data_IF_008842997325
#
_entry.id   IF_008842997325
#
_cell.length_a   1.000
_cell.length_b   1.000
_cell.length_c   1.000
_cell.angle_alpha   90.00
_cell.angle_beta   90.00
_cell.angle_gamma   90.00
#
_symmetry.space_group_name_H-M   'P 1'
#
loop_
_entity.id
_entity.type
_entity.pdbx_description
1 polymer ?
#
# COMPACT_ATOMS: atom_id res chain seq x y z
N UNK A 1 32.06 -2.53 -9.01
CA UNK A 1 30.93 -3.34 -9.44
C UNK A 1 29.97 -3.08 -10.24
N UNK A 2 29.57 -2.56 -11.40
CA UNK A 2 28.74 -2.01 -12.23
C UNK A 2 27.34 -2.67 -12.02
N UNK A 3 26.46 -1.80 -11.42
CA UNK A 3 24.80 -2.37 -11.34
C UNK A 3 24.38 -2.07 -12.64
N UNK A 4 23.81 -3.34 -13.48
CA UNK A 4 23.30 -3.03 -14.07
C UNK A 4 21.99 -2.03 -14.12
N UNK A 5 21.41 -1.52 -15.24
CA UNK A 5 20.30 -0.77 -15.00
C UNK A 5 18.84 -1.88 -15.30
N UNK A 6 18.24 -1.39 -14.52
CA UNK A 6 16.74 -2.34 -14.12
C UNK A 6 16.10 -2.03 -15.23
N UNK A 7 15.86 -2.93 -16.13
CA UNK A 7 15.05 -2.79 -17.56
C UNK A 7 13.17 -2.50 -17.07
N UNK A 8 12.65 -1.40 -17.97
CA UNK A 8 11.28 -1.14 -17.11
C UNK A 8 10.21 -2.31 -17.29
N UNK A 9 10.10 -2.18 -15.90
CA UNK A 9 9.19 -3.28 -14.95
C UNK A 9 8.15 -2.30 -15.69
N UNK A 10 7.74 -1.18 -16.20
CA UNK A 10 6.54 -0.51 -16.21
C UNK A 10 5.72 -0.54 -17.07
N UNK A 11 5.78 -1.48 -17.95
CA UNK A 11 5.29 -1.70 -19.37
C UNK A 11 3.69 -3.09 -18.62
N UNK A 12 4.02 -3.21 -18.01
CA UNK A 12 2.49 -4.65 -17.54
C UNK A 12 1.75 -3.69 -16.98
N UNK A 13 2.16 -2.18 -15.98
CA UNK A 13 1.20 -1.80 -14.88
C UNK A 13 -0.18 -1.23 -15.75
N UNK A 14 0.21 -0.61 -16.96
CA UNK A 14 -0.98 -0.26 -17.61
C UNK A 14 -2.19 -0.80 -18.00
N UNK A 15 -2.27 -2.32 -17.49
CA UNK A 15 -3.33 -3.23 -17.81
C UNK A 15 -4.93 -2.97 -16.92
N UNK A 16 -4.69 -2.16 -16.10
CA UNK A 16 -5.72 -2.60 -14.61
C UNK A 16 -6.72 -1.23 -14.41
N UNK A 17 -7.12 -0.48 -15.32
CA UNK A 17 -8.51 0.42 -15.64
C UNK A 17 -9.34 -0.15 -14.69
N UNK A 18 -9.95 -1.25 -14.89
CA UNK A 18 -10.75 -2.09 -14.47
C UNK A 18 -11.03 -2.22 -12.77
N UNK A 19 -9.49 -2.05 -12.28
CA UNK A 19 -9.47 -2.01 -10.84
C UNK A 19 -9.48 -0.57 -9.84
N UNK A 20 -9.24 0.84 -10.95
CA UNK A 20 -9.86 1.97 -10.44
C UNK A 20 -10.98 1.94 -10.18
N UNK A 21 -12.16 1.40 -11.19
CA UNK A 21 -13.35 1.37 -11.10
C UNK A 21 -14.55 0.33 -9.53
N UNK A 22 -13.40 -0.46 -9.15
CA UNK A 22 -14.05 -1.21 -7.84
C UNK A 22 -13.45 0.26 -6.27
N UNK A 23 -12.42 0.61 -6.94
CA UNK A 23 -11.66 1.72 -5.23
C UNK A 23 -12.48 2.73 -5.47
N UNK A 24 -13.44 3.25 -6.87
CA UNK A 24 -14.23 4.13 -6.85
C UNK A 24 -15.40 3.66 -5.95
N UNK A 25 -16.53 2.58 -6.64
CA UNK A 25 -17.34 2.06 -6.18
C UNK A 25 -17.50 1.70 -4.52
N UNK A 26 -16.28 1.61 -3.83
CA UNK A 26 -15.84 0.85 -2.29
C UNK A 26 -15.73 2.42 -1.67
N UNK A 27 -15.34 3.12 -2.12
CA UNK A 27 -15.19 4.05 -1.07
C UNK A 27 -15.72 5.48 -1.98
N UNK A 28 -16.31 5.93 -2.86
CA UNK A 28 -16.52 7.17 -3.71
C UNK A 28 -18.28 7.55 -2.98
N UNK A 29 -18.74 6.67 -1.56
CA UNK A 29 -19.96 7.12 -0.96
C UNK A 29 -20.03 7.75 0.31
N UNK A 30 -18.77 8.35 0.74
CA UNK A 30 -18.61 8.25 2.23
C UNK A 30 -18.29 10.29 2.26
N UNK A 31 -19.09 11.33 1.63
CA UNK A 31 -18.48 12.65 1.77
C UNK A 31 -19.21 13.27 2.44
N UNK A 32 -19.96 12.98 3.69
CA UNK A 32 -20.94 13.96 4.07
C UNK A 32 -20.27 15.00 5.09
N UNK A 33 -19.85 16.27 5.07
CA UNK A 33 -19.81 17.36 5.60
C UNK A 33 -18.91 16.92 6.85
N UNK A 34 -17.66 17.84 6.57
CA UNK A 34 -16.76 18.24 7.85
C UNK A 34 -15.44 17.60 7.41
N UNK A 35 -15.61 16.66 6.64
CA UNK A 35 -13.85 16.38 6.34
C UNK A 35 -12.85 16.80 5.15
N UNK A 36 -12.00 17.83 5.11
CA UNK A 36 -11.44 18.40 4.45
C UNK A 36 -10.51 17.29 4.68
N UNK A 37 -10.12 16.71 3.48
CA UNK A 37 -8.90 15.45 2.79
C UNK A 37 -8.02 16.32 2.19
N UNK A 38 -6.70 16.69 2.81
CA UNK A 38 -5.60 17.01 1.91
C UNK A 38 -4.82 16.04 1.33
N UNK A 39 -4.34 16.18 0.52
CA UNK A 39 -3.07 15.31 -0.38
C UNK A 39 -1.95 16.33 -0.42
N UNK A 40 -1.04 15.22 -0.79
CA UNK A 40 0.24 15.73 -1.30
C UNK A 40 1.10 14.76 -2.32
N UNK A 41 1.62 14.86 -3.71
CA UNK A 41 1.59 14.53 -4.94
C UNK A 41 3.19 14.74 -4.75
N UNK A 42 4.20 13.38 -5.00
CA UNK A 42 5.52 13.54 -4.74
C UNK A 42 6.04 12.66 -6.20
N UNK A 43 7.28 13.12 -6.25
CA UNK A 43 8.02 11.97 -7.23
C UNK A 43 8.69 10.80 -6.75
N UNK A 44 8.99 9.74 -6.85
CA UNK A 44 10.27 8.75 -6.42
C UNK A 44 10.72 7.98 -7.66
N UNK A 45 12.15 6.81 -7.23
CA UNK A 45 12.56 6.40 -8.16
C UNK A 45 11.64 5.46 -8.56
N UNK A 46 10.90 5.26 -8.61
CA UNK A 46 9.53 4.35 -9.52
C UNK A 46 8.50 5.11 -10.19
N UNK A 47 9.09 6.76 -9.84
CA UNK A 47 7.14 7.15 -10.37
C UNK A 47 6.78 8.28 -9.66
N UNK A 48 5.54 8.67 -9.80
CA UNK A 48 4.94 9.74 -9.25
C UNK A 48 3.90 8.72 -8.00
N UNK A 49 3.77 9.34 -6.49
CA UNK A 49 3.06 8.80 -5.73
C UNK A 49 2.18 9.95 -5.39
N UNK A 50 1.12 9.49 -4.33
CA UNK A 50 0.17 10.21 -3.94
C UNK A 50 -0.13 10.02 -2.34
N UNK A 51 -0.19 11.06 -1.24
CA UNK A 51 -0.84 10.59 0.08
C UNK A 51 -2.10 11.42 0.22
N UNK A 52 -2.85 10.46 0.79
CA UNK A 52 -4.35 11.65 1.41
C UNK A 52 -4.17 11.40 2.80
N UNK A 53 -4.63 12.43 3.72
CA UNK A 53 -5.02 12.38 4.89
C UNK A 53 -6.03 13.34 5.31
N UNK A 54 -6.43 13.13 6.60
CA UNK A 54 -7.60 13.98 7.12
C UNK A 54 -6.70 14.74 8.39
N UNK A 55 -7.60 15.43 8.94
CA UNK A 55 -7.27 16.17 10.27
C UNK A 55 -6.93 14.40 11.00
N UNK A 56 -7.47 13.41 10.97
CA UNK A 56 -7.55 12.06 11.78
C UNK A 56 -6.43 11.39 11.57
N UNK A 57 -5.93 11.46 10.66
CA UNK A 57 -4.66 11.08 10.28
C UNK A 57 -4.83 10.49 8.63
N UNK A 58 -3.57 9.55 8.57
CA UNK A 58 -4.04 9.21 6.84
C UNK A 58 -4.46 8.29 6.71
N UNK A 59 -4.95 8.30 5.33
CA UNK A 59 -6.44 7.89 4.40
C UNK A 59 -6.07 6.71 3.60
N UNK A 60 -5.29 7.40 2.57
CA UNK A 60 -4.95 6.73 1.57
C UNK A 60 -3.07 7.24 1.13
N UNK A 61 -2.62 5.92 0.45
CA UNK A 61 -1.27 6.00 -0.13
C UNK A 61 -1.49 5.68 -1.71
N UNK A 62 -0.95 6.04 -2.74
CA UNK A 62 -1.20 5.74 -3.70
C UNK A 62 0.06 5.40 -4.36
N UNK A 63 0.54 4.11 -4.42
CA UNK A 63 1.24 3.62 -5.03
C UNK A 63 2.03 3.77 -6.54
N UNK A 64 3.25 4.18 -6.85
CA UNK A 64 4.13 4.53 -8.15
C UNK A 64 3.02 5.03 -9.26
N UNK A 65 3.05 5.72 -9.90
CA UNK A 65 2.34 5.88 -11.22
C UNK A 65 3.53 6.32 -11.95
N UNK A 66 3.45 6.64 -13.66
CA UNK A 66 3.69 6.95 -14.40
C UNK A 66 3.95 8.54 -14.80
N UNK A 67 2.85 8.92 -14.22
CA UNK A 67 2.59 10.64 -14.11
C UNK A 67 1.58 11.34 -12.70
N UNK A 68 2.60 12.47 -12.72
CA UNK A 68 1.66 13.60 -11.62
C UNK A 68 0.20 13.44 -11.77
N UNK A 69 -0.45 13.30 -13.34
CA UNK A 69 -1.60 13.28 -13.58
C UNK A 69 -2.41 12.06 -12.92
N UNK A 70 -1.96 10.91 -13.64
CA UNK A 70 -2.26 9.54 -12.93
C UNK A 70 -2.60 9.74 -11.43
N UNK A 71 -1.48 10.08 -10.60
CA UNK A 71 -2.09 10.04 -9.21
C UNK A 71 -3.07 11.30 -9.18
N UNK A 72 -3.23 11.82 -9.25
CA UNK A 72 -4.27 13.45 -9.24
C UNK A 72 -5.18 12.95 -9.56
N UNK A 73 -5.82 12.03 -10.54
CA UNK A 73 -7.04 11.68 -10.93
C UNK A 73 -7.39 10.18 -9.83
N UNK A 74 -6.83 9.74 -9.43
CA UNK A 74 -6.88 8.68 -8.25
C UNK A 74 -7.30 9.15 -7.14
N UNK A 75 -6.61 10.50 -6.74
CA UNK A 75 -6.81 11.56 -5.55
C UNK A 75 -8.04 12.23 -5.88
N UNK A 76 -8.45 12.71 -6.85
CA UNK A 76 -10.10 13.44 -7.38
C UNK A 76 -10.88 12.43 -7.51
N UNK A 77 -10.73 11.02 -7.95
CA UNK A 77 -11.77 10.19 -7.51
C UNK A 77 -11.93 9.14 -6.10
N UNK A 78 -10.75 9.58 -5.76
CA UNK A 78 -11.38 9.11 -3.98
C UNK A 78 -12.43 10.48 -3.38
N UNK A 79 -12.60 11.65 -4.04
CA UNK A 79 -13.75 12.51 -3.75
C UNK A 79 -12.43 13.37 -2.38
N UNK A 80 -11.60 13.91 -3.12
CA UNK A 80 -11.09 14.89 -2.30
C UNK A 80 -11.00 15.84 -3.15
N UNK A 81 -11.58 17.11 -2.37
CA UNK A 81 -11.96 18.48 -2.77
C UNK A 81 -10.67 19.28 -2.53
N UNK A 82 -9.72 18.69 -1.99
CA UNK A 82 -8.97 19.71 -1.02
C UNK A 82 -7.58 19.86 -2.16
N UNK A 83 -7.10 21.28 -1.91
CA UNK A 83 -5.38 22.17 -2.15
C UNK A 83 -4.65 20.84 -1.94
N UNK A 84 -3.48 21.10 -3.00
CA UNK A 84 -2.50 20.47 -2.46
C UNK A 84 -1.63 20.93 -1.44
N UNK A 85 -2.20 21.28 -0.29
CA UNK A 85 -1.75 22.10 0.98
C UNK A 85 -1.63 21.17 2.34
N UNK A 86 -0.41 22.12 2.85
CA UNK A 86 -0.13 21.59 3.79
C UNK A 86 0.79 20.59 3.83
N UNK A 87 2.00 20.34 3.37
CA UNK A 87 3.50 19.58 4.19
C UNK A 87 3.08 19.26 5.48
N UNK A 88 2.65 20.37 6.01
CA UNK A 88 2.81 20.14 7.93
C UNK A 88 1.72 19.25 8.49
N UNK A 89 0.52 18.49 7.44
CA UNK A 89 -0.05 17.31 7.74
C UNK A 89 0.11 15.70 7.61
N UNK A 90 1.93 16.01 6.65
CA UNK A 90 1.69 14.76 6.10
C UNK A 90 3.50 14.64 7.38
N UNK A 91 3.92 15.74 7.84
CA UNK A 91 5.40 15.89 8.45
C UNK A 91 6.03 15.30 6.99
N UNK A 92 7.17 14.40 7.86
CA UNK A 92 8.42 13.74 6.87
C UNK A 92 8.03 12.47 6.03
N UNK A 93 6.35 12.29 6.61
CA UNK A 93 6.11 10.65 5.14
C UNK A 93 5.96 10.81 3.82
N UNK A 94 6.91 11.93 3.26
CA UNK A 94 6.89 11.48 1.29
C UNK A 94 8.48 11.41 1.61
N UNK A 95 9.03 11.86 2.39
CA UNK A 95 10.80 12.02 2.44
C UNK A 95 10.91 10.32 2.80
N UNK A 96 10.42 9.71 3.86
CA UNK A 96 10.70 8.34 4.38
C UNK A 96 9.89 7.11 3.27
N UNK A 97 9.25 7.77 2.54
CA UNK A 97 8.23 6.90 1.32
C UNK A 97 9.71 6.70 0.47
N UNK A 98 10.11 8.03 0.42
CA UNK A 98 11.47 7.69 -0.74
C UNK A 98 12.25 7.12 -0.33
N UNK A 99 13.15 7.00 0.47
CA UNK A 99 13.80 6.49 1.19
C UNK A 99 13.37 4.55 1.42
N UNK A 100 12.44 4.48 1.38
CA UNK A 100 11.99 3.22 1.50
C UNK A 100 11.87 2.46 0.05
N UNK A 101 11.66 3.17 -1.19
CA UNK A 101 11.84 3.09 -2.37
C UNK A 101 13.06 2.95 -2.96
N UNK A 102 14.10 3.28 -2.07
CA UNK A 102 15.70 3.21 -2.37
C UNK A 102 16.09 1.73 -1.43
N UNK A 103 15.29 1.46 -1.11
CA UNK A 103 15.83 0.19 0.00
C UNK A 103 16.19 0.53 1.58
N UNK A 104 15.69 1.91 2.23
CA UNK A 104 16.11 1.60 3.53
C UNK A 104 15.05 1.03 4.15
N UNK A 105 15.70 0.52 5.63
CA UNK A 105 14.33 0.10 6.51
C UNK A 105 14.15 1.46 7.04
N UNK A 106 12.91 1.77 7.00
CA UNK A 106 12.04 2.87 7.30
C UNK A 106 10.93 2.47 8.43
N UNK A 107 10.54 2.95 9.50
CA UNK A 107 9.75 3.19 10.25
C UNK A 107 8.28 3.74 9.45
N UNK A 108 6.52 3.54 10.21
CA UNK A 108 6.00 4.45 9.59
C UNK A 108 4.53 4.22 10.78
N UNK A 109 5.18 5.41 11.88
CA UNK A 109 4.53 5.56 13.24
C UNK A 109 3.25 5.96 12.89
N UNK A 110 2.92 7.04 11.79
CA UNK A 110 2.09 7.50 11.48
C UNK A 110 0.42 7.22 11.81
N UNK A 111 -0.22 7.63 12.15
CA UNK A 111 -1.73 7.63 12.47
C UNK A 111 -2.27 7.23 11.38
N UNK A 112 -3.41 6.41 11.79
CA UNK A 112 -4.25 6.37 10.36
C UNK A 112 -5.92 6.22 10.84
N UNK A 113 -6.13 7.05 9.81
CA UNK A 113 -7.65 7.41 9.49
C UNK A 113 -8.22 6.05 9.37
N UNK A 114 -8.97 5.18 9.31
CA UNK A 114 -9.40 3.86 8.90
C UNK A 114 -11.06 3.90 9.57
N UNK A 115 -11.78 4.99 9.64
CA UNK A 115 -12.51 4.93 9.43
C UNK A 115 -14.25 4.49 8.86
N UNK A 116 -13.21 4.25 7.46
CA UNK A 116 -14.10 3.47 6.59
C UNK A 116 -14.32 1.88 6.89
N UNK A 117 -13.02 1.18 7.72
CA UNK A 117 -12.58 0.00 7.73
C UNK A 117 -13.72 -0.66 8.68
N UNK A 118 -14.29 -1.52 8.24
CA UNK A 118 -14.28 -2.72 9.08
C UNK A 118 -13.91 -2.97 10.36
N UNK A 119 -14.35 -3.08 11.68
CA UNK A 119 -13.44 -3.71 13.16
C UNK A 119 -12.82 -4.98 12.24
N UNK A 120 -13.15 -5.87 11.69
CA UNK A 120 -12.44 -6.88 10.89
C UNK A 120 -10.71 -6.13 10.69
N UNK A 121 -11.20 -5.36 9.53
CA UNK A 121 -9.93 -4.94 8.77
C UNK A 121 -9.08 -4.17 9.37
N UNK A 122 -9.61 -3.83 9.82
CA UNK A 122 -8.28 -2.76 10.87
C UNK A 122 -8.01 -3.54 12.08
N UNK A 123 -8.02 -4.30 12.51
CA UNK A 123 -7.51 -5.45 13.63
C UNK A 123 -6.63 -6.17 12.36
N UNK A 124 -6.68 -6.99 11.19
CA UNK A 124 -5.84 -7.84 10.16
C UNK A 124 -4.85 -6.45 9.99
N UNK A 125 -4.93 -5.05 9.63
CA UNK A 125 -4.02 -4.58 9.52
C UNK A 125 -3.03 -4.03 10.83
N UNK A 126 -3.82 -4.11 11.68
CA UNK A 126 -2.93 -3.67 12.55
C UNK A 126 -1.79 -4.86 13.36
N UNK A 127 -2.54 -6.04 13.40
CA UNK A 127 -1.62 -6.96 12.94
C UNK A 127 -0.48 -7.24 12.22
N UNK A 128 -0.94 -6.68 11.22
CA UNK A 128 0.44 -7.01 9.87
C UNK A 128 1.12 -5.88 9.87
N UNK A 129 1.03 -4.48 10.68
CA UNK A 129 1.44 -3.48 10.65
C UNK A 129 2.98 -4.14 12.05
N UNK A 130 2.57 -5.10 12.68
CA UNK A 130 3.84 -5.53 13.56
C UNK A 130 4.61 -6.37 13.25
N UNK A 131 4.85 -6.74 11.30
CA UNK A 131 5.44 -8.02 10.85
C UNK A 131 6.40 -6.64 10.32
N UNK A 132 8.07 -7.39 10.99
CA UNK A 132 9.10 -6.14 10.87
C UNK A 132 8.91 -6.14 8.99
N UNK A 133 10.40 -5.09 8.64
CA UNK A 133 11.07 -5.23 7.47
C UNK A 133 12.18 -6.56 7.01
N UNK A 134 11.92 -6.97 5.89
CA UNK A 134 12.71 -7.96 5.59
C UNK A 134 12.19 -9.20 6.03
N UNK A 135 10.89 -9.19 7.06
CA UNK A 135 9.71 -10.70 6.93
C UNK A 135 8.86 -10.80 6.53
N UNK A 136 8.50 -11.98 6.40
CA UNK A 136 7.14 -12.32 6.27
C UNK A 136 6.40 -12.91 6.78
N UNK A 137 4.75 -13.20 6.85
CA UNK A 137 4.05 -13.92 8.00
C UNK A 137 3.07 -14.47 6.64
N UNK A 138 2.64 -15.79 6.87
CA UNK A 138 1.40 -16.58 6.32
C UNK A 138 0.54 -15.40 6.62
N UNK A 139 -1.04 -15.93 5.19
CA UNK A 139 -2.29 -15.16 5.98
C UNK A 139 -2.89 -16.27 7.35
N UNK A 140 -2.45 -17.30 7.34
CA UNK A 140 -2.85 -18.82 8.64
C UNK A 140 -2.19 -17.45 9.99
N UNK A 141 -1.22 -17.52 9.80
CA UNK A 141 0.03 -16.29 11.15
C UNK A 141 -1.30 -15.20 11.18
N UNK A 142 -1.49 -14.29 10.59
CA UNK A 142 -2.48 -13.18 10.89
C UNK A 142 -3.93 -13.93 10.80
N UNK A 143 -4.49 -15.06 10.78
CA UNK A 143 -5.61 -15.61 11.31
C UNK A 143 -5.51 -15.88 12.51
N UNK A 144 -4.48 -16.86 12.86
CA UNK A 144 -4.19 -16.98 14.48
C UNK A 144 -3.98 -15.94 15.28
N UNK A 145 -3.34 -14.63 15.22
CA UNK A 145 -2.91 -13.54 15.47
C UNK A 145 -4.66 -13.33 15.98
N UNK A 146 -5.50 -12.85 15.51
CA UNK A 146 -6.91 -13.01 15.61
C UNK A 146 -8.02 -13.90 16.28
N UNK A 147 -6.99 -14.95 16.71
CA UNK A 147 -8.10 -15.70 17.02
C UNK A 147 -9.16 -16.73 16.65
N UNK A 148 -8.54 -16.58 15.19
CA UNK A 148 -9.58 -16.77 14.41
C UNK A 148 -8.43 -17.92 13.23
N UNK A 149 -8.28 -19.11 13.11
CA UNK A 149 -7.52 -19.94 12.62
C UNK A 149 -8.32 -20.42 11.29
N UNK A 150 -9.56 -20.09 10.92
CA UNK A 150 -9.85 -20.24 10.53
C UNK A 150 -10.23 -19.29 9.01
N UNK A 151 -9.49 -17.98 9.41
CA UNK A 151 -10.25 -17.10 8.83
C UNK A 151 -9.36 -16.49 7.92
N UNK A 152 -8.22 -17.20 7.28
CA UNK A 152 -7.24 -16.91 6.82
C UNK A 152 -7.70 -16.57 4.98
N UNK A 153 -8.73 -16.67 4.63
CA UNK A 153 -9.08 -16.05 3.27
C UNK A 153 -9.60 -15.14 4.04
N UNK A 154 -10.88 -14.57 4.79
CA UNK A 154 -11.04 -13.04 5.45
C UNK A 154 -9.72 -12.20 5.41
N UNK A 155 -8.36 -12.79 6.00
CA UNK A 155 -7.55 -11.73 6.15
C UNK A 155 -6.85 -11.65 4.78
N UNK A 156 -6.69 -12.21 3.62
CA UNK A 156 -6.76 -12.20 2.30
C UNK A 156 -7.36 -11.01 1.52
N UNK A 157 -8.95 -10.98 2.07
CA UNK A 157 -10.05 -10.13 1.17
C UNK A 157 -9.58 -8.75 1.86
N UNK A 158 -9.39 -8.59 3.39
CA UNK A 158 -8.86 -7.56 4.12
C UNK A 158 -7.94 -6.58 3.50
N UNK A 159 -6.97 -7.60 3.39
CA UNK A 159 -5.32 -7.15 2.92
C UNK A 159 -5.75 -6.57 1.47
N UNK A 160 -6.56 -6.50 0.23
CA UNK A 160 -6.87 -6.50 -0.77
C UNK A 160 -7.45 -5.33 -0.98
N UNK A 161 -8.40 -5.22 0.33
CA UNK A 161 -9.07 -3.76 0.40
C UNK A 161 -8.12 -2.34 1.35
N UNK A 162 -7.00 -3.23 1.64
CA UNK A 162 -5.67 -1.98 1.95
C UNK A 162 -5.63 -1.00 1.48
N UNK A 163 -6.12 0.29 1.97
CA UNK A 163 -6.23 1.87 1.45
C UNK A 163 -4.49 2.27 1.79
N UNK A 164 -3.55 1.80 2.93
CA UNK A 164 -2.11 2.61 3.25
C UNK A 164 -1.36 1.36 2.52
N UNK A 165 -0.65 0.68 1.90
CA UNK A 165 0.33 0.15 1.18
C UNK A 165 1.39 1.08 1.59
N UNK A 166 2.28 -0.22 1.79
CA UNK A 166 3.58 -0.01 2.83
C UNK A 166 3.70 0.51 4.03
N UNK A 167 2.87 1.72 4.33
CA UNK A 167 2.43 1.50 5.80
C UNK A 167 1.92 0.81 6.33
N UNK A 168 0.85 0.10 6.29
CA UNK A 168 0.54 -1.40 6.45
C UNK A 168 0.99 -2.53 5.11
N UNK A 169 1.94 -2.93 5.63
CA UNK A 169 2.86 -4.12 4.84
C UNK A 169 2.21 -5.21 4.49
N UNK A 170 1.10 -4.95 3.97
CA UNK A 170 0.26 -6.04 3.26
C UNK A 170 0.94 -6.98 2.41
N UNK A 171 2.20 -6.21 1.63
CA UNK A 171 3.17 -7.41 1.15
C UNK A 171 3.76 -8.17 1.87
N UNK A 172 4.14 -8.05 2.55
CA UNK A 172 4.90 -8.69 3.78
C UNK A 172 4.42 -10.17 4.23
N UNK A 173 2.29 -10.62 3.85
CA UNK A 173 2.11 -11.28 3.96
C UNK A 173 1.82 -12.07 2.87
N UNK A 174 2.30 -13.54 3.11
CA UNK A 174 2.64 -14.46 1.77
C UNK A 174 1.72 -15.93 1.85
N UNK A 175 1.31 -16.56 1.35
CA UNK A 175 0.98 -17.72 1.29
C UNK A 175 1.64 -18.72 1.93
N UNK A 176 1.40 -19.69 2.55
CA UNK A 176 1.95 -20.96 3.81
C UNK A 176 3.25 -21.38 2.89
N UNK A 177 2.82 -21.91 1.36
CA UNK A 177 3.68 -22.46 0.56
C UNK A 177 4.87 -21.82 0.35
N UNK A 178 4.41 -20.46 0.55
CA UNK A 178 5.99 -19.49 0.02
C UNK A 178 5.58 -18.62 -1.22
N UNK A 179 4.18 -19.19 -2.17
CA UNK A 179 3.98 -18.32 -2.92
C UNK A 179 3.17 -17.00 -2.62
N UNK A 180 3.55 -15.78 -3.63
CA UNK A 180 3.29 -14.61 -3.17
C UNK A 180 1.70 -14.22 -2.74
N UNK A 181 0.68 -15.08 -3.34
CA UNK A 181 -1.20 -14.46 -2.79
C UNK A 181 -0.99 -13.28 -3.68
N UNK A 182 -2.37 -13.10 -3.86
CA UNK A 182 -2.56 -11.49 -4.30
C UNK A 182 -2.38 -10.64 -3.56
N UNK A 183 -2.77 -9.16 -4.40
CA UNK A 183 -2.13 -7.56 -4.26
C UNK A 183 -2.67 -6.96 -4.90
N UNK A 184 -3.51 -6.06 -4.25
CA UNK A 184 -4.18 -5.06 -4.77
C UNK A 184 -3.19 -4.23 -6.04
N UNK A 185 -2.17 -4.12 -5.73
CA UNK A 185 -1.04 -3.25 -6.98
C UNK A 185 -0.83 -3.83 -7.64
N UNK A 186 -0.70 -5.17 -7.45
CA UNK A 186 -0.57 -6.40 -8.58
C UNK A 186 0.55 -7.28 -8.17
N UNK A 187 0.79 -8.35 -8.75
CA UNK A 187 2.11 -9.07 -7.92
C UNK A 187 3.19 -8.62 -8.33
N UNK A 188 3.71 -8.07 -9.50
CA UNK A 188 5.14 -7.92 -9.86
C UNK A 188 5.25 -6.52 -8.61
N UNK A 189 4.45 -6.11 -8.27
CA UNK A 189 5.44 -4.76 -6.85
C UNK A 189 5.38 -5.25 -5.69
N UNK A 190 4.61 -6.17 -5.81
CA UNK A 190 4.92 -7.17 -3.99
C UNK A 190 5.74 -7.74 -4.08
N UNK A 191 6.14 -8.26 -5.60
CA UNK A 191 7.66 -9.24 -5.62
C UNK A 191 8.70 -7.91 -5.36
N UNK A 192 8.13 -7.21 -5.72
CA UNK A 192 9.38 -5.64 -5.96
C UNK A 192 9.96 -5.33 -4.96
N UNK A 193 8.29 -4.82 -3.65
CA UNK A 193 8.42 -4.54 -2.15
C UNK A 193 9.06 -5.09 -1.25
N UNK A 194 9.38 -6.82 -1.47
CA UNK A 194 9.83 -8.28 -1.09
C UNK A 194 11.16 -8.35 -1.45
N UNK A 195 11.56 -8.48 -2.31
CA UNK A 195 13.18 -7.98 -2.92
C UNK A 195 14.09 -7.02 -2.52
N UNK A 196 12.74 -5.81 -2.56
CA UNK A 196 13.44 -4.54 -2.09
C UNK A 196 14.09 -4.83 0.20
N UNK A 197 13.02 -5.03 -0.05
CA UNK A 197 13.11 -5.75 1.90
C UNK A 197 14.23 -6.96 2.03
N UNK A 198 14.87 -7.80 1.23
CA UNK A 198 15.35 -8.69 0.88
C UNK A 198 14.83 -10.18 2.15
N UNK A 199 13.69 -10.04 2.06
CA UNK A 199 12.53 -10.52 2.59
C UNK A 199 13.17 -12.74 2.17
N UNK A 200 14.06 -13.17 3.34
CA UNK A 200 14.67 -14.75 2.30
C UNK A 200 13.57 -15.40 2.33
N UNK A 201 11.94 -15.68 2.93
CA UNK A 201 11.20 -16.31 2.21
C UNK A 201 10.60 -16.47 1.18
N UNK A 202 10.92 -16.08 0.14
CA UNK A 202 10.39 -15.81 -1.14
C UNK A 202 10.94 -17.07 -2.02
N UNK A 203 10.01 -18.04 -2.61
CA UNK A 203 10.79 -18.83 -3.94
C UNK A 203 10.09 -17.60 -4.83
N UNK A 204 10.65 -17.15 -5.65
CA UNK A 204 11.03 -16.76 -6.75
C UNK A 204 11.60 -17.84 -7.89
N UNK A 205 10.62 -17.66 -8.64
CA UNK A 205 10.73 -18.09 -9.84
C UNK A 205 12.22 -17.58 -10.32
N UNK A 206 13.22 -18.50 -10.61
CA UNK A 206 14.55 -18.26 -11.35
C UNK A 206 14.54 -17.44 -12.68
N UNK A 207 13.73 -17.23 -13.66
CA UNK A 207 13.33 -16.55 -14.99
C UNK A 207 13.09 -14.83 -14.95
N UNK A 208 13.90 -13.95 -14.84
CA UNK A 208 14.08 -12.62 -15.12
C UNK A 208 14.94 -12.62 -16.61
#
# INVERSE_FOLDING_TARGET
>A
MILRPIRPIAQNWLRSQARCDWFIKTFGQSLKEGNVLAFVLFDTCLGWMGVVSSPNGLRMVILPQKSKEAVLCQVMNYGCAAEEQATALFGDLPHRLRRYLEGEPVDFPDKLDLVEATRFQQNVWQIVRTIPYGETRSYGWVANKLDSPKAARGVGQALTRNPLPIVIPCHRVISSNGSLGGFSGGVEIKEFLLRLEQAPSIKVPAKW
#
